data_IF_310167607250
#
_entry.id   IF_310167607250
#
_cell.length_a   1.000
_cell.length_b   1.000
_cell.length_c   1.000
_cell.angle_alpha   90.00
_cell.angle_beta   90.00
_cell.angle_gamma   90.00
#
_symmetry.space_group_name_H-M   'P 1'
#
loop_
_entity.id
_entity.type
_entity.pdbx_description
1 polymer ?
#
# COMPACT_ATOMS: atom_id res chain seq x y z
N UNK A 1 -26.37 6.88 -37.94
CA UNK A 1 -25.39 8.48 -38.06
C UNK A 1 -24.20 8.13 -37.74
N UNK A 2 -23.24 8.60 -38.43
CA UNK A 2 -21.23 8.77 -37.92
C UNK A 2 -21.56 9.25 -36.72
N UNK A 3 -20.88 9.24 -35.70
CA UNK A 3 -20.51 10.04 -34.66
C UNK A 3 -19.50 11.08 -34.72
N UNK A 4 -19.19 12.59 -34.81
CA UNK A 4 -18.64 13.23 -34.99
C UNK A 4 -16.97 12.90 -34.50
N UNK A 5 -15.92 12.98 -34.67
CA UNK A 5 -14.39 13.01 -34.75
C UNK A 5 -14.12 13.25 -33.15
N UNK A 6 -14.81 14.23 -33.02
CA UNK A 6 -14.89 14.64 -31.47
C UNK A 6 -15.63 13.42 -30.52
N UNK A 7 -16.94 13.50 -30.58
CA UNK A 7 -17.65 12.60 -29.87
C UNK A 7 -17.02 11.33 -29.97
N UNK A 8 -16.49 10.34 -30.92
CA UNK A 8 -15.55 9.07 -30.62
C UNK A 8 -14.40 9.82 -30.31
N UNK A 9 -13.55 10.98 -30.24
CA UNK A 9 -12.40 10.96 -28.79
C UNK A 9 -12.70 11.25 -27.63
N UNK A 10 -14.14 11.90 -27.38
CA UNK A 10 -14.38 11.79 -26.08
C UNK A 10 -14.81 10.42 -25.88
N UNK A 11 -15.76 10.18 -26.16
CA UNK A 11 -16.43 8.52 -25.94
C UNK A 11 -15.05 7.50 -25.52
N UNK A 12 -14.03 7.56 -26.38
CA UNK A 12 -12.40 7.01 -26.16
C UNK A 12 -12.02 7.26 -24.45
N UNK A 13 -11.84 8.75 -24.25
CA UNK A 13 -11.06 9.44 -23.51
C UNK A 13 -11.84 8.59 -22.31
N UNK A 14 -13.72 8.94 -22.09
CA UNK A 14 -14.19 8.23 -21.19
C UNK A 14 -14.10 6.92 -20.90
N UNK A 15 -14.02 5.56 -21.96
CA UNK A 15 -13.89 5.13 -21.60
C UNK A 15 -12.34 4.56 -20.81
N UNK A 16 -11.31 4.83 -21.72
CA UNK A 16 -9.80 4.89 -21.28
C UNK A 16 -9.35 5.52 -19.65
N UNK A 17 -10.22 6.59 -19.08
CA UNK A 17 -10.23 6.88 -17.87
C UNK A 17 -11.07 5.77 -16.74
N UNK A 18 -12.22 5.10 -17.31
CA UNK A 18 -13.22 4.32 -16.44
C UNK A 18 -12.69 3.21 -16.59
N UNK A 19 -11.68 2.29 -17.61
CA UNK A 19 -10.80 1.60 -17.54
C UNK A 19 -9.57 1.68 -16.40
N UNK A 20 -8.77 3.05 -16.29
CA UNK A 20 -8.18 3.04 -15.66
C UNK A 20 -8.74 3.08 -14.13
N UNK A 21 -9.49 3.70 -13.74
CA UNK A 21 -10.64 3.82 -12.60
C UNK A 21 -10.37 2.22 -12.10
N UNK A 22 -11.11 1.34 -12.71
CA UNK A 22 -11.48 0.05 -13.12
C UNK A 22 -10.29 -0.83 -12.46
N UNK A 23 -8.93 -0.37 -13.27
CA UNK A 23 -7.66 -0.61 -12.74
C UNK A 23 -7.44 -0.53 -11.35
N UNK A 24 -7.54 0.92 -10.96
CA UNK A 24 -6.77 1.31 -9.76
C UNK A 24 -8.44 0.89 -8.37
N UNK A 25 -9.14 0.51 -8.92
CA UNK A 25 -10.12 -0.30 -7.75
C UNK A 25 -9.85 -1.72 -7.76
N UNK A 26 -9.04 -2.21 -8.35
CA UNK A 26 -8.66 -3.73 -8.42
C UNK A 26 -7.04 -3.77 -7.78
N UNK A 27 -6.82 -2.96 -7.85
CA UNK A 27 -5.13 -2.77 -7.28
C UNK A 27 -4.86 -2.07 -5.61
N UNK A 28 -5.85 -1.24 -5.50
CA UNK A 28 -5.84 -0.25 -4.05
C UNK A 28 -7.37 -1.17 -3.44
N UNK A 29 -7.15 -1.64 -2.58
CA UNK A 29 -7.98 -1.79 -1.35
C UNK A 29 -9.50 -0.94 -1.40
N UNK A 30 -10.54 -0.76 -2.12
CA UNK A 30 -11.71 0.37 -2.00
C UNK A 30 -11.83 0.64 -0.86
N UNK A 31 -11.50 0.05 0.26
CA UNK A 31 -11.80 0.34 1.47
C UNK A 31 -10.54 1.20 1.97
N UNK A 32 -9.85 0.66 1.78
CA UNK A 32 -8.62 1.86 1.99
C UNK A 32 -9.03 3.47 1.71
N UNK A 33 -9.70 3.33 0.30
CA UNK A 33 -9.39 4.48 -0.34
C UNK A 33 -10.56 5.44 0.59
N UNK A 34 -11.97 4.91 0.63
CA UNK A 34 -12.84 5.19 1.65
C UNK A 34 -12.16 5.90 3.05
N UNK A 35 -11.72 4.70 3.82
CA UNK A 35 -11.08 4.96 5.05
C UNK A 35 -10.24 6.23 5.26
N UNK A 36 -9.32 6.58 3.92
CA UNK A 36 -8.52 7.14 3.96
C UNK A 36 -9.15 8.58 3.82
N UNK A 37 -10.39 8.90 2.82
CA UNK A 37 -10.96 10.06 2.62
C UNK A 37 -12.30 10.51 4.05
N UNK A 38 -12.17 9.76 4.53
CA UNK A 38 -13.03 9.34 5.81
C UNK A 38 -12.21 10.28 7.16
N UNK A 39 -10.66 9.41 7.28
CA UNK A 39 -10.31 10.12 8.15
C UNK A 39 -9.45 11.70 7.62
N UNK A 40 -9.72 11.93 5.74
CA UNK A 40 -8.81 13.58 5.85
C UNK A 40 -10.07 14.41 6.30
N UNK A 41 -11.64 13.93 6.20
CA UNK A 41 -12.93 14.79 6.65
C UNK A 41 -12.92 15.02 7.79
N UNK A 42 -12.54 13.79 8.78
CA UNK A 42 -12.69 13.91 10.59
C UNK A 42 -11.19 14.92 10.68
N UNK A 43 -10.01 14.95 10.36
CA UNK A 43 -8.98 15.82 10.34
C UNK A 43 -9.52 17.20 10.11
N UNK A 44 -10.00 17.82 9.69
CA UNK A 44 -10.75 18.58 8.75
C UNK A 44 -11.45 19.09 9.52
N UNK A 45 -12.41 18.77 9.99
CA UNK A 45 -13.01 19.37 11.00
C UNK A 45 -12.78 19.16 12.61
N UNK A 46 -11.36 18.60 13.28
CA UNK A 46 -11.12 17.98 14.06
C UNK A 46 -9.71 19.08 14.69
N UNK A 47 -9.60 19.99 14.05
CA UNK A 47 -8.34 21.07 14.76
C UNK A 47 -6.87 19.96 14.11
N UNK A 48 -6.46 19.46 13.23
CA UNK A 48 -5.72 18.82 12.47
C UNK A 48 -5.71 18.85 10.99
N UNK A 49 -6.05 19.98 10.73
CA UNK A 49 -6.21 20.15 9.33
C UNK A 49 -4.87 20.63 8.48
N UNK A 50 -3.90 21.14 9.72
CA UNK A 50 -2.54 21.31 9.32
C UNK A 50 -1.86 19.77 8.56
N UNK A 51 -2.60 18.70 8.95
CA UNK A 51 -2.02 17.26 8.62
C UNK A 51 -2.63 16.55 6.97
N UNK A 52 -3.68 17.53 6.99
CA UNK A 52 -4.39 16.77 5.99
C UNK A 52 -3.59 17.19 4.28
N UNK A 53 -2.70 18.14 4.38
CA UNK A 53 -1.91 18.29 2.95
C UNK A 53 -1.20 16.74 3.02
N UNK A 54 -0.87 16.52 3.85
CA UNK A 54 0.22 15.33 3.85
C UNK A 54 -0.36 14.54 3.48
N UNK A 55 -1.55 13.99 3.96
CA UNK A 55 -2.12 12.57 3.46
C UNK A 55 -2.82 12.89 2.11
N UNK A 56 -3.10 13.96 1.74
CA UNK A 56 -3.60 14.18 0.35
C UNK A 56 -1.95 13.70 -0.48
N UNK A 57 -1.51 14.40 -0.37
CA UNK A 57 0.52 14.18 -1.19
C UNK A 57 0.50 12.72 -1.02
N UNK A 58 0.56 11.98 0.25
CA UNK A 58 0.80 10.58 0.74
C UNK A 58 0.16 9.35 -0.14
N UNK A 59 -1.35 9.96 -0.81
CA UNK A 59 -2.70 9.01 -1.14
C UNK A 59 -2.12 9.97 -2.51
N UNK A 60 -1.89 10.72 -2.89
CA UNK A 60 -1.54 10.76 -4.59
C UNK A 60 -0.55 10.13 -4.85
N UNK A 61 0.95 10.07 -4.38
CA UNK A 61 1.74 9.00 -4.65
C UNK A 61 1.43 7.51 -4.56
N UNK A 62 0.62 7.06 -3.56
CA UNK A 62 0.43 6.05 -3.79
C UNK A 62 -0.70 5.91 -4.69
N UNK A 63 -1.56 6.51 -5.39
CA UNK A 63 -2.33 6.80 -6.99
C UNK A 63 -1.56 6.43 -7.97
N UNK A 64 -0.25 7.68 -7.96
CA UNK A 64 0.55 7.65 -9.04
C UNK A 64 1.54 5.79 -8.90
N UNK A 65 1.68 5.52 -7.80
CA UNK A 65 2.59 4.51 -8.33
C UNK A 65 1.49 3.35 -8.92
N UNK A 66 0.15 3.27 -8.53
CA UNK A 66 -0.31 2.38 -9.03
C UNK A 66 -1.28 2.69 -10.39
N UNK A 67 -0.97 3.40 -10.95
CA UNK A 67 -1.05 3.91 -12.40
C UNK A 67 -0.22 3.20 -13.15
N UNK A 68 0.84 3.43 -13.13
CA UNK A 68 2.16 3.13 -13.64
C UNK A 68 2.01 2.02 -14.49
N UNK A 69 1.95 1.53 -15.92
CA UNK A 69 2.08 0.25 -15.84
C UNK A 69 3.02 -0.38 -16.72
N UNK A 70 3.65 0.16 -16.99
CA UNK A 70 5.08 -0.32 -17.83
C UNK A 70 5.90 -1.37 -16.88
N UNK A 71 6.14 -1.66 -15.73
CA UNK A 71 6.98 -2.61 -15.58
C UNK A 71 6.12 -3.50 -14.49
N UNK A 72 6.17 -4.79 -14.56
CA UNK A 72 5.83 -5.48 -13.07
C UNK A 72 6.48 -5.23 -11.87
N UNK A 73 8.25 -5.04 -12.65
CA UNK A 73 9.03 -5.06 -11.63
C UNK A 73 10.13 -3.64 -11.00
N UNK A 74 9.86 -3.26 -10.04
CA UNK A 74 9.89 -2.14 -9.56
C UNK A 74 11.58 -1.52 -8.40
N UNK A 75 12.26 -1.03 -8.58
CA UNK A 75 13.05 -1.22 -7.24
C UNK A 75 12.73 -1.41 -5.99
N UNK A 76 13.27 -1.90 -5.36
CA UNK A 76 13.47 -1.37 -3.82
C UNK A 76 12.93 -0.26 -3.12
N UNK A 77 13.66 0.97 -3.57
CA UNK A 77 13.26 1.93 -3.16
C UNK A 77 12.04 2.63 -3.65
N UNK A 78 11.72 2.14 -4.67
CA UNK A 78 10.09 2.44 -5.19
C UNK A 78 8.79 1.88 -4.33
N UNK A 79 9.38 1.01 -3.99
CA UNK A 79 8.31 -0.02 -3.15
C UNK A 79 8.68 0.57 -1.92
N UNK A 80 9.51 0.90 -1.03
CA UNK A 80 9.99 1.21 0.45
C UNK A 80 9.19 2.64 0.15
N UNK A 81 8.77 3.52 -0.94
CA UNK A 81 8.54 4.95 -1.03
C UNK A 81 7.41 4.77 -0.76
N UNK A 82 6.61 3.53 -1.76
CA UNK A 82 5.20 3.34 -1.80
C UNK A 82 4.51 3.03 -0.26
N UNK A 83 5.51 1.98 -0.16
CA UNK A 83 5.47 1.42 1.54
C UNK A 83 5.34 2.44 2.62
N UNK A 84 6.08 3.54 2.47
CA UNK A 84 6.18 4.49 3.49
C UNK A 84 4.81 5.55 3.65
N UNK A 85 4.49 5.86 2.56
CA UNK A 85 3.11 6.73 2.33
C UNK A 85 2.20 5.75 2.85
N UNK A 86 2.11 4.30 2.33
CA UNK A 86 0.58 3.54 2.91
C UNK A 86 0.89 3.27 4.60
N UNK A 87 1.68 3.32 4.82
CA UNK A 87 1.89 3.07 6.27
C UNK A 87 1.87 4.53 7.39
N UNK A 88 2.08 5.69 6.90
CA UNK A 88 1.50 7.09 7.27
C UNK A 88 0.47 6.90 7.15
N UNK A 89 -0.20 6.89 6.11
CA UNK A 89 -1.63 7.00 5.95
C UNK A 89 -2.38 5.78 7.37
N UNK A 90 -2.45 4.98 7.18
CA UNK A 90 -2.57 3.52 8.33
C UNK A 90 -2.47 3.94 9.73
N UNK A 91 -1.03 4.50 9.79
CA UNK A 91 -0.77 5.07 11.48
C UNK A 91 -1.91 6.39 11.74
N UNK A 92 -2.49 7.00 10.59
CA UNK A 92 -3.49 8.10 11.74
C UNK A 92 -4.73 6.83 11.46
N UNK A 93 -4.77 6.57 10.78
CA UNK A 93 -5.69 5.53 10.56
C UNK A 93 -6.28 4.83 12.29
N UNK A 94 -5.08 3.97 12.31
CA UNK A 94 -4.85 3.77 13.48
C UNK A 94 -4.57 3.55 14.64
N UNK A 95 -4.52 5.22 14.43
CA UNK A 95 -3.88 5.97 15.85
C UNK A 95 -2.89 6.22 16.67
N UNK A 96 -1.78 5.56 15.72
CA UNK A 96 -0.76 5.32 15.97
C UNK A 96 -0.54 4.44 17.18
N UNK A 97 -1.20 3.01 16.61
CA UNK A 97 -1.19 1.87 17.80
C UNK A 97 -0.01 0.85 17.60
N UNK A 98 0.81 1.16 15.90
CA UNK A 98 1.80 0.39 15.91
C UNK A 98 3.13 1.33 15.40
N UNK A 99 4.19 0.63 15.62
CA UNK A 99 5.13 1.49 14.69
C UNK A 99 5.79 0.03 13.64
N UNK A 100 6.60 0.36 12.45
CA UNK A 100 7.52 -0.10 11.62
C UNK A 100 8.54 0.43 11.70
N UNK A 101 9.62 -0.72 11.91
CA UNK A 101 11.19 -1.06 11.60
C UNK A 101 11.39 -1.67 10.14
N UNK A 102 12.75 -0.50 9.78
CA UNK A 102 13.09 -1.15 8.53
C UNK A 102 14.62 -1.53 8.49
N UNK A 103 15.08 -2.70 8.15
CA UNK A 103 16.25 -3.05 8.39
C UNK A 103 16.59 -3.78 6.94
N UNK A 104 17.05 -2.66 6.17
CA UNK A 104 17.19 -2.23 4.62
C UNK A 104 18.73 -2.64 4.59
N UNK A 105 20.06 -3.81 3.85
CA UNK A 105 21.09 -4.00 4.04
C UNK A 105 21.27 -2.63 2.97
N UNK A 106 22.45 -2.12 3.29
CA UNK A 106 23.28 -0.90 2.49
C UNK A 106 23.06 -1.87 0.69
N UNK A 107 22.95 -0.71 -0.12
CA UNK A 107 23.12 -0.89 -1.42
C UNK A 107 21.93 -2.18 -1.93
N UNK A 108 20.83 -2.24 -1.02
CA UNK A 108 19.89 -3.18 -2.13
C UNK A 108 19.15 -2.47 -2.69
N UNK A 109 18.77 -1.09 -2.67
CA UNK A 109 17.76 0.19 -3.12
C UNK A 109 17.46 -0.02 -4.09
N UNK A 110 18.16 -0.44 -5.35
CA UNK A 110 18.53 -0.75 -6.82
C UNK A 110 18.13 -1.60 -7.29
N UNK A 111 17.83 -3.14 -6.34
CA UNK A 111 17.58 -4.31 -7.00
C UNK A 111 16.02 -4.38 -7.26
N UNK A 112 15.80 -4.98 -8.24
CA UNK A 112 14.73 -5.27 -8.65
C UNK A 112 13.37 -6.22 -8.04
N UNK A 113 12.41 -5.98 -7.26
CA UNK A 113 11.51 -6.79 -7.17
C UNK A 113 10.06 -6.83 -7.42
N UNK A 114 9.32 -7.68 -7.39
CA UNK A 114 7.99 -7.21 -8.17
C UNK A 114 6.98 -6.22 -7.26
N UNK A 115 6.38 -5.64 -8.22
CA UNK A 115 5.77 -4.70 -7.56
C UNK A 115 4.50 -5.13 -6.91
N UNK A 116 4.19 -3.80 -5.47
CA UNK A 116 3.15 -4.58 -4.30
C UNK A 116 3.38 -5.78 -3.54
N UNK A 117 4.72 -6.45 -3.67
CA UNK A 117 5.17 -7.64 -3.16
C UNK A 117 5.07 -7.55 -1.60
N UNK A 118 5.29 -6.27 -1.09
CA UNK A 118 5.58 -6.00 0.29
C UNK A 118 4.02 -6.23 0.93
N UNK A 119 3.11 -4.99 0.06
CA UNK A 119 1.44 -4.87 0.36
C UNK A 119 1.13 -6.07 1.35
N UNK A 120 0.34 -7.18 0.51
CA UNK A 120 -0.73 -8.06 1.25
C UNK A 120 0.09 -8.62 2.32
N UNK A 121 1.49 -9.10 2.49
CA UNK A 121 1.98 -9.44 4.44
C UNK A 121 1.73 -7.92 5.22
N UNK A 122 2.03 -6.97 5.21
CA UNK A 122 1.89 -5.99 5.78
C UNK A 122 0.56 -5.49 5.97
N UNK A 123 -0.25 -6.12 5.22
CA UNK A 123 -1.93 -5.88 5.51
C UNK A 123 -2.13 -7.02 5.90
N UNK A 124 -1.80 -8.26 6.30
CA UNK A 124 -1.92 -9.11 6.82
C UNK A 124 -1.85 -9.12 8.27
N UNK A 125 -0.59 -8.26 8.39
CA UNK A 125 0.33 -7.84 10.03
C UNK A 125 -0.84 -7.16 10.06
N UNK A 126 -1.44 -5.72 9.53
CA UNK A 126 -2.46 -4.98 10.13
C UNK A 126 -3.59 -5.01 10.34
N UNK A 127 -4.62 -5.69 10.12
CA UNK A 127 -5.80 -6.45 9.94
C UNK A 127 -6.36 -7.54 10.73
N UNK A 128 -4.98 -8.46 10.29
CA UNK A 128 -5.51 -9.91 11.19
C UNK A 128 -4.56 -9.75 12.33
N UNK A 129 -3.13 -9.32 12.29
CA UNK A 129 -2.25 -9.84 13.22
C UNK A 129 -2.52 -9.03 14.29
N UNK A 130 -2.79 -7.90 14.00
CA UNK A 130 -3.07 -6.72 15.23
C UNK A 130 -4.72 -7.14 15.44
N UNK A 131 -5.24 -7.64 15.30
CA UNK A 131 -7.11 -7.75 15.41
C UNK A 131 -6.86 -7.64 17.18
N UNK A 132 -6.41 -8.16 18.17
CA UNK A 132 -6.87 -8.27 19.31
C UNK A 132 -5.45 -7.33 20.03
N UNK A 133 -4.46 -6.08 19.39
CA UNK A 133 -3.62 -5.66 19.88
C UNK A 133 -3.91 -4.19 19.42
N UNK A 134 -4.38 -3.46 20.78
CA UNK A 134 -4.74 -2.32 20.82
C UNK A 134 -4.36 -0.74 20.99
N UNK A 135 -2.60 -1.37 21.25
CA UNK A 135 -1.75 -0.81 21.14
C UNK A 135 -0.14 -1.56 21.57
N UNK A 136 0.64 -0.61 20.67
CA UNK A 136 2.25 -1.65 20.75
C UNK A 136 2.17 -2.82 19.67
N UNK A 137 1.49 -2.13 18.51
CA UNK A 137 1.66 -3.36 17.55
C UNK A 137 3.37 -2.66 16.62
N UNK A 138 4.16 -3.83 16.40
CA UNK A 138 5.53 -3.75 15.75
C UNK A 138 6.03 -4.93 14.60
N UNK A 139 5.49 -4.20 13.85
CA UNK A 139 6.64 -4.76 12.37
C UNK A 139 7.73 -4.66 11.77
N UNK A 140 8.66 -5.77 11.67
CA UNK A 140 9.61 -5.08 11.16
C UNK A 140 10.06 -5.80 9.88
N UNK A 141 10.77 -5.01 8.85
CA UNK A 141 10.44 -5.16 7.28
C UNK A 141 12.30 -5.25 7.17
N UNK A 142 12.67 -7.10 7.01
CA UNK A 142 14.26 -6.82 6.65
C UNK A 142 14.45 -7.33 5.46
N UNK A 143 15.37 -6.68 4.67
CA UNK A 143 15.41 -6.31 3.45
C UNK A 143 16.91 -7.08 3.02
N UNK A 144 17.74 -8.34 2.94
CA UNK A 144 18.91 -8.62 2.70
C UNK A 144 19.33 -9.69 1.78
N UNK A 145 20.53 -9.68 1.45
CA UNK A 145 21.44 -10.69 0.48
C UNK A 145 21.66 -11.88 1.46
N UNK A 146 21.47 -13.27 0.92
CA UNK A 146 22.19 -14.56 1.50
C UNK A 146 22.37 -15.27 -0.06
N UNK A 147 23.32 -16.17 -0.21
CA UNK A 147 23.80 -16.92 -0.99
C UNK A 147 23.04 -16.40 -2.57
N UNK A 148 23.33 -15.47 -2.55
CA UNK A 148 23.11 -14.45 -4.06
C UNK A 148 21.67 -14.33 -4.33
N UNK A 149 20.55 -14.23 -3.33
CA UNK A 149 19.39 -14.19 -3.51
C UNK A 149 18.94 -13.11 -2.45
N UNK A 150 17.63 -12.85 -2.87
CA UNK A 150 17.73 -11.33 -2.12
C UNK A 150 16.73 -12.17 -0.93
N UNK A 151 16.32 -11.62 -0.02
CA UNK A 151 15.62 -12.17 1.36
C UNK A 151 14.63 -10.81 1.58
N UNK A 152 13.79 -11.09 1.73
CA UNK A 152 12.64 -10.16 2.09
C UNK A 152 11.80 -11.04 3.80
N UNK A 153 11.78 -10.64 4.63
CA UNK A 153 11.62 -10.99 5.77
C UNK A 153 10.41 -9.56 6.73
N UNK A 154 9.06 -10.02 6.73
CA UNK A 154 8.57 -9.59 7.86
C UNK A 154 7.73 -10.27 8.78
N UNK A 155 8.25 -9.66 10.43
CA UNK A 155 7.58 -10.01 11.63
C UNK A 155 6.79 -9.53 12.18
N UNK A 156 5.88 -9.72 12.84
CA UNK A 156 4.69 -8.99 13.54
C UNK A 156 4.67 -9.39 15.12
N UNK A 157 4.55 -8.78 15.97
CA UNK A 157 3.92 -9.23 17.16
C UNK A 157 2.91 -9.56 17.23
N UNK A 158 2.14 -9.65 16.62
CA UNK A 158 0.32 -9.96 16.76
C UNK A 158 0.21 -11.02 17.03
N UNK A 159 -0.61 -12.05 17.11
CA UNK A 159 -1.75 -13.05 17.60
C UNK A 159 -0.95 -14.43 17.00
N UNK A 160 -0.33 -14.29 15.80
CA UNK A 160 -0.22 -14.83 14.98
C UNK A 160 -1.01 -15.85 13.90
N UNK A 161 -0.52 -17.08 13.45
CA UNK A 161 -1.29 -17.91 12.75
C UNK A 161 -1.34 -19.26 13.54
N UNK A 162 -2.57 -19.94 13.36
CA UNK A 162 -2.47 -21.60 13.70
C UNK A 162 -2.00 -22.36 12.36
N UNK A 163 -2.19 -23.76 13.27
CA UNK A 163 -0.71 -24.88 12.61
C UNK A 163 -1.86 -25.44 11.05
N UNK A 164 -3.02 -25.39 11.64
CA UNK A 164 -3.80 -25.21 10.42
C UNK A 164 -3.63 -24.62 9.18
N UNK A 165 -4.17 -23.16 9.57
CA UNK A 165 -3.88 -22.01 8.40
C UNK A 165 -2.46 -21.87 8.05
N UNK A 166 -1.67 -21.72 8.79
CA UNK A 166 -0.45 -22.32 7.86
C UNK A 166 -0.32 -23.34 6.90
N UNK A 167 -1.02 -24.52 7.23
CA UNK A 167 -1.03 -25.89 6.37
C UNK A 167 -1.60 -25.71 5.33
N UNK A 168 -2.65 -24.35 5.30
CA UNK A 168 -4.07 -24.14 4.03
C UNK A 168 -3.44 -22.91 3.49
N UNK A 169 -2.27 -22.22 3.76
CA UNK A 169 -1.78 -21.15 2.84
C UNK A 169 -0.22 -21.73 1.79
N UNK A 170 -0.03 -22.64 2.72
CA UNK A 170 1.46 -23.37 1.73
C UNK A 170 1.41 -24.04 0.81
N UNK A 171 -0.03 -25.27 0.72
CA UNK A 171 -0.71 -25.46 0.24
C UNK A 171 -1.79 -25.35 -1.06
#
# INVERSE_FOLDING_TARGET
RSLSLVEQLNQYSKKEANQQLALLHAQLNPHFLYNTLDSISWMSQNGNADKVPYIINALSDILRYSIIKENDFVTINDELSWLKNYMYIQKIRFQDSFTIHYHIEPDMQSYKIPRFILQPFIENSLLHGFSEIHQGGIIILSIFTKDNSIFITIEDNGKGMSDLLIHSVLH
#
